data_IF_312759747018
#
_entry.id   IF_312759747018
#
_cell.length_a   1.000
_cell.length_b   1.000
_cell.length_c   1.000
_cell.angle_alpha   90.00
_cell.angle_beta   90.00
_cell.angle_gamma   90.00
#
_symmetry.space_group_name_H-M   'P 1'
#
loop_
_entity.id
_entity.type
_entity.pdbx_description
1 polymer ?
#
# COMPACT_ATOMS: atom_id res chain seq x y z
N UNK A 1 -18.39 -8.52 -9.94
CA UNK A 1 -17.53 -8.33 -8.31
C UNK A 1 -16.14 -7.84 -8.72
N UNK A 2 -15.59 -9.06 -9.74
CA UNK A 2 -14.25 -8.20 -10.35
C UNK A 2 -14.26 -7.06 -11.03
N UNK A 3 -15.12 -7.05 -11.63
CA UNK A 3 -15.30 -5.47 -13.05
C UNK A 3 -15.40 -4.11 -11.57
N UNK A 4 -15.88 -4.30 -10.42
CA UNK A 4 -15.46 -2.94 -9.22
C UNK A 4 -14.53 -2.86 -8.99
N UNK A 5 -13.17 -3.93 -9.08
CA UNK A 5 -12.07 -3.87 -8.35
C UNK A 5 -11.27 -3.46 -10.11
N UNK A 6 -11.33 -3.65 -10.81
CA UNK A 6 -10.64 -3.23 -12.23
C UNK A 6 -11.19 -1.95 -12.37
N UNK A 7 -12.32 -1.20 -12.22
CA UNK A 7 -13.07 0.02 -12.19
C UNK A 7 -11.55 0.69 -11.15
N UNK A 8 -11.96 0.42 -9.91
CA UNK A 8 -11.15 1.09 -9.22
C UNK A 8 -9.64 1.20 -9.46
N UNK A 9 -9.03 0.70 -9.94
CA UNK A 9 -7.41 0.04 -10.32
C UNK A 9 -7.62 0.86 -11.79
N UNK A 10 -8.28 1.27 -12.17
CA UNK A 10 -8.11 2.25 -13.61
C UNK A 10 -8.45 3.35 -13.01
N UNK A 11 -9.12 3.81 -12.02
CA UNK A 11 -9.14 5.16 -11.59
C UNK A 11 -8.25 5.17 -10.61
N UNK A 12 -7.27 4.50 -9.71
CA UNK A 12 -5.75 4.86 -8.82
C UNK A 12 -5.40 6.53 -9.41
N UNK A 13 -5.62 7.53 -7.87
CA UNK A 13 -4.75 8.26 -8.05
C UNK A 13 -3.60 8.41 -7.74
N UNK A 14 -2.32 8.43 -8.99
CA UNK A 14 -1.24 8.38 -9.51
C UNK A 14 -0.47 10.10 -9.56
N UNK A 15 0.19 10.13 -7.89
CA UNK A 15 1.29 11.36 -8.39
C UNK A 15 1.27 11.47 -10.23
N UNK A 16 0.56 13.52 -10.03
CA UNK A 16 0.85 13.55 -11.84
C UNK A 16 2.29 14.63 -11.84
N UNK A 17 2.62 14.74 -10.42
CA UNK A 17 3.50 16.10 -10.97
C UNK A 17 4.89 16.36 -11.53
N UNK A 18 5.23 14.46 -11.88
CA UNK A 18 6.45 14.42 -13.07
C UNK A 18 5.88 13.95 -14.23
N UNK A 19 6.51 14.86 -15.12
CA UNK A 19 6.59 14.06 -16.40
C UNK A 19 5.99 12.72 -16.95
N UNK A 20 6.96 12.01 -16.34
CA UNK A 20 6.40 10.04 -16.25
C UNK A 20 6.00 9.86 -14.33
N UNK A 21 4.38 9.91 -14.16
CA UNK A 21 4.07 9.96 -13.21
C UNK A 21 4.77 8.11 -12.31
N UNK A 22 5.37 8.47 -11.29
CA UNK A 22 5.70 6.77 -10.53
C UNK A 22 5.21 6.29 -9.88
N UNK A 23 4.39 4.54 -10.41
CA UNK A 23 2.88 4.37 -9.99
C UNK A 23 3.01 3.66 -8.35
N UNK A 24 3.62 4.21 -7.89
CA UNK A 24 3.74 3.61 -6.18
C UNK A 24 2.38 3.12 -5.60
N UNK A 25 1.54 3.23 -6.23
CA UNK A 25 0.16 2.86 -5.44
C UNK A 25 -0.27 1.61 -6.35
N UNK A 26 -0.52 1.56 -7.61
CA UNK A 26 -0.19 0.12 -8.64
C UNK A 26 1.15 -0.94 -7.91
N UNK A 27 2.28 -0.27 -7.47
CA UNK A 27 3.30 -1.35 -7.25
C UNK A 27 2.95 -1.70 -6.14
N UNK A 28 2.40 -0.76 -4.52
CA UNK A 28 1.99 -1.62 -3.82
C UNK A 28 1.22 -2.77 -3.49
N UNK A 29 0.21 -2.57 -4.54
CA UNK A 29 -1.19 -3.09 -4.54
C UNK A 29 -0.71 -4.79 -5.38
N UNK A 30 0.47 -4.51 -6.46
CA UNK A 30 1.19 -5.80 -6.85
C UNK A 30 1.88 -6.49 -6.30
N UNK A 31 2.57 -6.01 -5.32
CA UNK A 31 3.13 -6.57 -4.27
C UNK A 31 2.73 -7.34 -3.33
N UNK A 32 1.25 -6.77 -2.75
CA UNK A 32 0.28 -7.32 -2.01
C UNK A 32 -0.46 -8.56 -2.64
N UNK A 33 -0.83 -8.22 -4.19
CA UNK A 33 -1.16 -9.36 -5.01
C UNK A 33 -0.09 -10.68 -4.84
N UNK A 34 0.91 -10.52 -4.68
CA UNK A 34 1.90 -11.23 -5.04
C UNK A 34 2.41 -12.14 -3.90
N UNK A 35 2.66 -11.49 -2.41
CA UNK A 35 2.51 -12.27 -1.20
C UNK A 35 1.24 -13.28 -1.06
N UNK A 36 -0.27 -12.53 -1.51
CA UNK A 36 -1.59 -12.83 -1.41
C UNK A 36 -1.26 -14.62 -2.47
N UNK A 37 -0.56 -14.54 -3.22
CA UNK A 37 -0.46 -15.49 -4.59
C UNK A 37 0.16 -16.47 -3.59
N UNK A 38 1.57 -16.01 -2.92
CA UNK A 38 2.61 -16.98 -2.24
C UNK A 38 1.92 -17.81 -1.26
N UNK A 39 1.15 -17.29 -0.53
CA UNK A 39 0.42 -17.84 0.26
C UNK A 39 1.19 -16.76 1.80
N UNK A 40 2.12 -16.11 1.75
CA UNK A 40 2.70 -15.24 2.69
C UNK A 40 1.66 -14.19 3.56
N UNK A 41 0.60 -13.96 2.65
CA UNK A 41 -0.48 -12.89 3.20
C UNK A 41 -1.82 -13.99 3.60
N UNK A 42 -1.92 -14.99 4.52
CA UNK A 42 -3.10 -15.96 4.45
C UNK A 42 -4.43 -15.17 4.45
N UNK A 43 -4.89 -13.57 5.12
CA UNK A 43 -6.17 -13.53 5.20
C UNK A 43 -6.00 -11.92 4.72
N UNK A 44 -6.80 -11.26 4.81
CA UNK A 44 -7.26 -9.60 4.76
C UNK A 44 -6.57 -8.73 5.30
N UNK A 45 -6.00 -9.44 6.15
CA UNK A 45 -5.04 -8.44 7.20
C UNK A 45 -3.19 -8.31 6.42
N UNK A 46 -3.27 -7.09 6.25
CA UNK A 46 -1.94 -6.76 5.04
C UNK A 46 -0.95 -5.74 6.63
N UNK A 47 0.02 -6.12 6.88
CA UNK A 47 1.26 -5.45 7.88
C UNK A 47 1.99 -4.99 6.90
N UNK A 48 2.26 -3.60 7.47
CA UNK A 48 3.80 -2.94 6.71
C UNK A 48 4.83 -3.78 6.82
N UNK A 49 5.10 -4.78 6.41
CA UNK A 49 6.39 -5.65 6.97
C UNK A 49 7.72 -5.51 6.49
N UNK A 50 9.00 -5.91 6.52
CA UNK A 50 10.08 -5.61 6.35
C UNK A 50 9.84 -6.35 4.61
N UNK A 51 9.23 -7.44 4.71
CA UNK A 51 9.31 -8.61 3.35
C UNK A 51 8.18 -7.76 2.24
N UNK A 52 6.98 -7.50 2.81
CA UNK A 52 6.41 -6.31 2.17
C UNK A 52 7.31 -5.03 0.98
N UNK A 53 7.96 -4.32 1.87
CA UNK A 53 8.78 -3.34 2.18
C UNK A 53 10.22 -3.52 0.68
N UNK A 54 10.16 -5.00 1.30
CA UNK A 54 11.24 -5.49 -0.16
C UNK A 54 10.19 -6.23 -1.20
N UNK A 55 9.96 -6.30 -1.00
CA UNK A 55 9.03 -6.84 -2.47
C UNK A 55 8.50 -5.64 -3.26
N UNK A 56 8.12 -4.46 -2.83
CA UNK A 56 7.70 -3.11 -3.36
C UNK A 56 9.37 -2.36 -3.69
N UNK A 57 10.72 -2.96 -3.44
CA UNK A 57 11.65 -1.76 -3.33
C UNK A 57 12.14 -2.65 -4.47
N UNK A 58 12.14 -3.80 -4.68
CA UNK A 58 12.72 -5.19 -6.25
C UNK A 58 11.70 -4.68 -7.03
N UNK A 59 10.02 -4.34 -7.28
CA UNK A 59 9.25 -3.73 -8.28
C UNK A 59 9.71 -2.39 -8.53
N UNK A 60 10.13 -1.57 -7.70
CA UNK A 60 10.52 -0.47 -7.76
C UNK A 60 11.88 -0.22 -8.57
N UNK A 61 12.83 -0.88 -8.20
CA UNK A 61 14.03 -0.64 -9.20
C UNK A 61 13.94 -0.77 -10.60
N UNK A 62 13.11 -1.96 -10.78
CA UNK A 62 13.22 -2.30 -12.26
C UNK A 62 12.89 -1.01 -12.79
N UNK A 63 11.50 -0.44 -11.91
CA UNK A 63 11.54 0.93 -12.89
C UNK A 63 12.05 2.13 -12.45
N UNK A 64 12.67 2.74 -11.74
CA UNK A 64 13.77 3.27 -11.51
C UNK A 64 14.28 3.78 -12.19
N UNK A 65 15.18 3.02 -12.80
CA UNK A 65 16.21 3.24 -13.74
C UNK A 65 16.06 4.55 -14.50
N UNK A 66 15.27 5.16 -14.50
CA UNK A 66 14.59 6.70 -15.27
C UNK A 66 14.97 7.21 -14.61
N UNK A 67 15.79 7.39 -13.73
CA UNK A 67 16.01 8.76 -12.90
C UNK A 67 15.00 8.87 -11.41
N UNK A 68 14.40 7.71 -10.96
CA UNK A 68 13.51 8.44 -10.22
C UNK A 68 14.20 8.44 -8.66
N UNK A 69 13.85 9.07 -7.56
CA UNK A 69 14.06 9.31 -6.15
C UNK A 69 13.66 7.90 -5.79
N UNK A 70 14.17 7.26 -4.06
CA UNK A 70 13.94 6.16 -3.62
C UNK A 70 12.53 6.04 -3.06
N UNK A 71 12.20 5.02 -3.52
CA UNK A 71 11.01 4.25 -3.32
C UNK A 71 10.41 4.23 -1.91
N UNK A 72 9.25 4.87 -1.49
CA UNK A 72 8.86 4.96 0.17
C UNK A 72 7.76 4.22 -0.14
N UNK A 73 7.55 2.97 0.43
CA UNK A 73 6.68 2.24 0.65
C UNK A 73 5.41 2.25 1.12
N UNK A 74 5.70 3.50 2.75
CA UNK A 74 4.87 4.26 3.66
C UNK A 74 4.13 5.24 3.06
N UNK A 75 4.20 5.89 1.78
CA UNK A 75 3.32 6.76 1.02
C UNK A 75 1.96 6.19 0.67
N UNK A 76 2.72 5.25 -0.41
CA UNK A 76 1.14 3.91 -1.01
C UNK A 76 0.48 3.76 0.00
N UNK A 77 1.27 2.80 1.23
CA UNK A 77 0.68 2.16 2.00
C UNK A 77 -0.39 2.87 2.71
N UNK A 78 -0.23 4.41 2.95
CA UNK A 78 -1.15 5.23 3.87
C UNK A 78 -1.89 5.47 2.54
N UNK A 79 -1.73 6.03 1.68
CA UNK A 79 -2.42 6.73 0.84
C UNK A 79 -3.47 5.81 0.17
N UNK A 80 -3.43 4.43 0.07
CA UNK A 80 -4.59 3.70 -0.74
C UNK A 80 -5.68 3.61 0.33
N UNK A 81 -6.00 4.01 1.51
CA UNK A 81 -6.99 4.61 2.14
C UNK A 81 -7.96 5.32 1.56
N UNK A 82 -7.52 6.55 0.69
CA UNK A 82 -8.04 7.07 0.09
C UNK A 82 -9.07 7.00 -0.89
N UNK A 83 -8.03 6.13 -1.47
CA UNK A 83 -8.86 5.07 -2.85
C UNK A 83 -9.66 4.05 -2.39
N UNK A 84 -9.82 3.57 -0.86
CA UNK A 84 -11.17 2.33 -0.65
C UNK A 84 -9.92 0.86 -0.89
N UNK A 85 -8.93 1.23 -1.21
CA UNK A 85 -8.15 -0.58 -1.01
C UNK A 85 -7.99 -0.83 0.33
N UNK A 86 -7.41 0.70 1.23
CA UNK A 86 -7.06 -0.76 2.63
C UNK A 86 -7.75 0.46 3.27
N UNK A 87 -8.15 -0.21 5.19
CA UNK A 87 -8.95 0.29 5.94
C UNK A 87 -7.15 0.42 6.92
N UNK A 88 -7.03 1.16 7.09
CA UNK A 88 -6.25 1.20 8.55
C UNK A 88 -6.77 0.72 9.85
N UNK A 89 -6.51 -0.15 11.02
CA UNK A 89 -6.56 -0.49 12.04
C UNK A 89 -5.50 0.09 13.24
N UNK A 90 -5.76 0.69 13.67
CA UNK A 90 -4.67 1.26 14.87
C UNK A 90 -4.29 0.07 16.00
N UNK A 91 -3.36 0.29 16.90
CA UNK A 91 -2.99 -0.60 17.85
C UNK A 91 -4.17 0.20 18.88
N UNK A 92 -4.82 -1.09 19.68
CA UNK A 92 -5.80 -0.16 20.84
C UNK A 92 -5.11 0.98 21.41
N UNK A 93 -5.60 2.11 21.73
CA UNK A 93 -5.19 3.15 22.43
C UNK A 93 -4.54 4.17 21.58
N UNK A 94 -4.44 3.48 20.28
CA UNK A 94 -3.70 4.74 19.15
C UNK A 94 -4.67 5.33 18.49
N UNK A 95 -6.42 5.08 18.51
CA UNK A 95 -7.21 5.09 17.62
C UNK A 95 -7.41 6.67 17.07
N UNK A 96 -7.32 7.28 18.37
CA UNK A 96 -7.10 9.14 17.62
C UNK A 96 -5.65 9.86 16.69
N UNK A 97 -5.05 8.63 17.52
CA UNK A 97 -3.24 9.23 16.89
C UNK A 97 -3.68 8.99 15.22
N UNK A 98 -4.49 8.02 14.88
CA UNK A 98 -4.30 7.30 13.53
C UNK A 98 -5.26 8.37 12.50
N UNK A 99 -6.21 9.42 13.56
CA UNK A 99 -6.48 10.43 12.48
C UNK A 99 -5.57 11.40 12.39
N UNK A 100 -4.37 12.02 13.24
CA UNK A 100 -3.44 12.42 13.05
C UNK A 100 -2.21 12.18 12.06
N UNK A 101 -1.88 11.03 12.16
CA UNK A 101 -0.49 10.43 11.83
C UNK A 101 -0.20 10.47 9.97
N UNK A 102 1.20 11.12 10.02
CA UNK A 102 1.99 11.36 8.77
C UNK A 102 2.56 9.95 8.05
N UNK A 103 2.37 9.98 7.26
CA UNK A 103 3.80 8.63 6.22
C UNK A 103 4.98 9.10 6.41
N UNK A 104 5.69 9.45 8.10
CA UNK A 104 7.08 9.83 7.36
C UNK A 104 8.10 8.88 7.23
N UNK A 105 7.21 7.71 8.09
CA UNK A 105 9.04 6.36 7.46
C UNK A 105 7.86 4.80 8.18
N UNK A 106 8.27 3.77 7.65
CA UNK A 106 7.71 2.62 7.83
C UNK A 106 7.47 2.42 9.33
N UNK A 107 8.53 2.91 9.92
CA UNK A 107 8.38 3.09 11.89
C UNK A 107 7.74 3.54 12.30
N UNK A 108 7.54 4.52 11.86
CA UNK A 108 6.43 5.92 12.48
C UNK A 108 4.79 5.53 12.17
N UNK A 109 4.63 4.87 11.12
CA UNK A 109 3.06 4.48 10.62
C UNK A 109 2.92 2.66 11.42
N UNK A 110 4.34 1.91 11.93
CA UNK A 110 4.01 0.61 12.14
C UNK A 110 3.74 0.85 13.45
N UNK A 111 4.27 2.29 14.52
CA UNK A 111 4.19 2.49 15.97
C UNK A 111 2.65 2.17 16.18
N UNK A 112 1.55 2.94 14.90
CA UNK A 112 0.37 3.32 15.31
C UNK A 112 -0.80 2.37 14.40
N UNK A 113 -0.29 1.68 13.35
CA UNK A 113 -1.34 0.88 12.56
C UNK A 113 -0.58 -0.22 12.97
N UNK A 114 -1.78 -1.36 13.57
CA UNK A 114 -1.30 -2.93 13.76
C UNK A 114 -1.76 -3.75 12.72
N UNK A 115 -2.56 -3.03 11.43
CA UNK A 115 -2.81 -3.53 10.28
C UNK A 115 -3.46 -2.69 9.58
N UNK A 116 -3.83 -3.40 8.07
CA UNK A 116 -4.90 -2.51 7.43
C UNK A 116 -5.58 -4.08 7.17
N UNK A 117 -7.00 -3.87 6.96
CA UNK A 117 -7.50 -4.98 6.08
C UNK A 117 -8.34 -3.98 4.87
N UNK A 118 -7.95 -5.23 3.61
CA UNK A 118 -8.18 -4.95 2.48
C UNK A 118 -9.65 -5.36 2.19
N UNK A 119 -10.66 -3.87 1.85
CA UNK A 119 -11.87 -3.62 1.87
C UNK A 119 -11.97 -4.58 0.50
N UNK A 120 -12.82 -5.66 1.30
CA UNK A 120 -13.38 -6.72 0.56
C UNK A 120 -13.86 -6.22 -0.83
N UNK A 121 -13.78 -7.29 -1.65
CA UNK A 121 -14.38 -7.75 -2.77
C UNK A 121 -13.10 -8.66 -3.81
N UNK A 122 -12.13 -9.10 -3.18
CA UNK A 122 -11.16 -9.60 -3.45
C UNK A 122 -10.96 -11.40 -3.09
N UNK A 123 -11.55 -11.41 -1.85
CA UNK A 123 -11.33 -13.00 -1.25
C UNK A 123 -12.87 -13.92 -1.72
N UNK A 124 -12.36 -14.73 -2.79
CA UNK A 124 -13.31 -15.82 -3.45
C UNK A 124 -13.74 -16.72 -1.92
#
# INVERSE_FOLDING_TARGET
MLDSWLQKLAKLRVDRASETPAPHKPLLLLSILDQIEQGAIPSNNIRLTPELAFRFLAYWEVISSRGRSVGRVELPFFHLRNDGFLRHIAYPGFETVLESVKPTSVDSLNRVISHAEMRTNFLI
#
